data_IF_032770708717
#
_entry.id   IF_032770708717
#
_cell.length_a   1.000
_cell.length_b   1.000
_cell.length_c   1.000
_cell.angle_alpha   90.00
_cell.angle_beta   90.00
_cell.angle_gamma   90.00
#
_symmetry.space_group_name_H-M   'P 1'
#
loop_
_entity.id
_entity.type
_entity.pdbx_description
1 polymer ?
#
# COMPACT_ATOMS: atom_id res chain seq x y z
N UNK A 1 16.22 -2.01 9.29
CA UNK A 1 16.54 -0.86 8.87
C UNK A 1 16.13 0.23 9.59
N UNK A 2 16.45 1.59 10.05
CA UNK A 2 15.76 3.06 11.01
C UNK A 2 14.61 2.96 9.97
N UNK A 3 13.21 3.51 10.92
CA UNK A 3 12.43 4.27 10.15
C UNK A 3 12.23 4.69 9.54
N UNK A 4 13.12 5.85 9.77
CA UNK A 4 13.19 7.28 8.65
C UNK A 4 13.62 6.69 7.64
N UNK A 5 15.23 6.17 7.26
CA UNK A 5 15.67 5.09 6.79
C UNK A 5 14.72 4.63 5.36
N UNK A 6 13.89 3.56 6.20
CA UNK A 6 12.62 2.93 5.25
C UNK A 6 11.62 4.12 4.70
N UNK A 7 11.24 5.47 5.19
CA UNK A 7 10.90 6.10 4.85
C UNK A 7 10.83 6.70 3.47
N UNK A 8 12.22 6.77 4.00
CA UNK A 8 12.72 7.75 2.99
C UNK A 8 13.13 7.44 1.34
N UNK A 9 13.58 5.73 2.01
CA UNK A 9 14.05 4.99 0.60
C UNK A 9 13.07 4.10 -0.17
N UNK A 10 11.91 4.19 0.45
CA UNK A 10 10.63 3.25 0.01
C UNK A 10 10.54 4.34 -1.57
N UNK A 11 10.53 3.55 -2.66
CA UNK A 11 10.09 3.48 -3.76
C UNK A 11 9.01 2.87 -4.84
N UNK A 12 9.05 3.21 -5.67
CA UNK A 12 7.88 2.36 -6.65
C UNK A 12 8.89 1.81 -7.70
N UNK A 13 9.09 0.63 -7.86
CA UNK A 13 10.29 -0.23 -8.43
C UNK A 13 9.40 -0.95 -9.56
N UNK A 14 9.67 -0.72 -10.54
CA UNK A 14 9.01 -1.42 -11.73
C UNK A 14 9.80 -2.12 -12.88
N UNK A 15 11.17 -2.74 -12.25
CA UNK A 15 11.81 -3.65 -13.19
C UNK A 15 12.84 -4.55 -12.30
N UNK A 16 12.25 -5.54 -12.04
CA UNK A 16 13.17 -7.17 -11.15
C UNK A 16 13.94 -7.81 -12.13
N UNK A 17 14.49 -8.12 -10.93
CA UNK A 17 15.21 -9.29 -11.35
C UNK A 17 15.29 -10.55 -11.31
N UNK A 18 16.31 -11.21 -11.58
CA UNK A 18 15.09 -13.07 -11.91
C UNK A 18 15.59 -13.54 -10.52
N UNK A 19 16.29 -13.19 -9.32
CA UNK A 19 16.73 -13.57 -8.02
C UNK A 19 15.04 -13.94 -7.48
N UNK A 20 14.54 -15.12 -6.96
CA UNK A 20 13.40 -15.08 -6.30
C UNK A 20 13.15 -14.77 -5.06
N UNK A 21 12.41 -14.05 -4.20
CA UNK A 21 12.04 -13.86 -2.74
C UNK A 21 12.04 -15.14 -2.13
N UNK A 22 12.52 -15.07 -1.11
CA UNK A 22 11.17 -16.09 0.24
C UNK A 22 10.56 -15.70 0.46
N UNK A 23 9.22 -16.11 0.21
CA UNK A 23 7.67 -15.88 0.31
C UNK A 23 7.27 -15.81 1.64
N UNK A 24 8.40 -16.46 2.88
CA UNK A 24 8.25 -15.87 4.20
C UNK A 24 8.60 -14.46 4.64
N UNK A 25 9.15 -14.06 3.82
CA UNK A 25 10.03 -12.54 4.41
C UNK A 25 8.30 -11.45 3.62
N UNK A 26 7.57 -12.25 2.74
CA UNK A 26 6.29 -11.26 2.12
C UNK A 26 5.48 -11.60 3.45
N UNK A 27 5.07 -13.13 3.85
CA UNK A 27 4.20 -12.93 5.71
C UNK A 27 4.68 -12.20 6.16
N UNK A 28 5.81 -11.79 7.01
CA UNK A 28 6.26 -10.78 7.70
C UNK A 28 5.95 -9.57 6.91
N UNK A 29 6.12 -9.40 6.14
CA UNK A 29 5.95 -7.81 5.53
C UNK A 29 4.21 -7.75 5.24
N UNK A 30 3.43 -8.44 5.45
CA UNK A 30 2.21 -8.70 5.80
C UNK A 30 1.57 -8.39 6.62
N UNK A 31 2.15 -9.45 7.46
CA UNK A 31 1.93 -9.41 9.07
C UNK A 31 2.10 -8.04 9.75
N UNK A 32 3.26 -7.16 9.51
CA UNK A 32 3.21 -5.58 9.51
C UNK A 32 1.92 -4.50 9.24
N UNK A 33 0.93 -5.39 8.26
CA UNK A 33 -0.15 -4.68 7.44
C UNK A 33 -1.18 -4.74 8.71
N UNK A 34 -0.80 -5.25 9.58
CA UNK A 34 -2.06 -5.85 11.05
C UNK A 34 -2.40 -4.87 12.04
N UNK A 35 -0.84 -4.27 12.02
CA UNK A 35 -1.11 -2.98 13.26
C UNK A 35 -1.34 -1.59 12.78
N UNK A 36 -1.98 -1.68 11.61
CA UNK A 36 -2.31 -0.29 11.00
C UNK A 36 -3.63 0.01 11.86
N UNK A 37 -3.89 1.25 12.33
CA UNK A 37 -5.50 1.65 13.10
C UNK A 37 -6.38 1.29 11.99
N UNK A 38 -7.63 0.72 12.37
CA UNK A 38 -8.84 -0.18 11.75
C UNK A 38 -9.80 0.59 12.95
N UNK A 39 -11.03 0.96 12.02
CA UNK A 39 -12.36 2.02 12.41
C UNK A 39 -12.91 0.74 12.74
N UNK A 40 -13.37 1.31 14.14
CA UNK A 40 -14.19 0.83 14.84
C UNK A 40 -13.77 -0.97 15.64
N UNK A 41 -12.20 -1.34 15.14
CA UNK A 41 -11.67 -2.74 15.63
C UNK A 41 -12.43 -3.88 14.36
N UNK A 42 -12.39 -3.53 13.47
CA UNK A 42 -13.80 -3.96 12.02
C UNK A 42 -12.35 -4.29 11.38
N UNK A 43 -11.64 -5.74 11.52
CA UNK A 43 -11.18 -5.94 10.36
C UNK A 43 -11.30 -6.50 9.07
N UNK A 44 -11.46 -5.78 8.30
CA UNK A 44 -11.74 -6.29 6.73
C UNK A 44 -11.35 -6.14 5.85
N UNK A 45 -9.90 -6.46 5.61
CA UNK A 45 -8.47 -6.42 4.86
C UNK A 45 -8.40 -8.01 4.58
N UNK A 46 -8.09 -8.31 3.26
CA UNK A 46 -7.37 -9.62 3.15
C UNK A 46 -6.15 -9.38 2.03
N UNK A 47 -5.28 -10.52 2.15
CA UNK A 47 -4.15 -10.34 1.65
C UNK A 47 -3.47 -11.63 0.47
N UNK A 48 -3.71 -11.41 -0.36
CA UNK A 48 -3.59 -12.61 -1.46
C UNK A 48 -2.01 -12.57 -2.03
N UNK A 49 -1.14 -13.73 -1.87
CA UNK A 49 -0.21 -14.28 -1.81
C UNK A 49 -0.22 -15.24 -3.09
N UNK A 50 0.05 -14.75 -4.50
CA UNK A 50 0.26 -14.88 -5.72
C UNK A 50 1.10 -15.26 -6.02
N UNK A 51 1.99 -16.85 -6.24
CA UNK A 51 3.13 -17.40 -7.15
C UNK A 51 2.92 -17.73 -7.80
N UNK A 52 2.12 -18.51 -8.74
CA UNK A 52 1.52 -18.76 -10.01
C UNK A 52 1.57 -18.09 -10.99
N UNK A 53 2.65 -18.55 -11.84
CA UNK A 53 2.82 -17.88 -13.01
C UNK A 53 1.96 -17.32 -14.06
N UNK A 54 0.90 -18.07 -14.36
CA UNK A 54 0.17 -17.86 -15.07
C UNK A 54 -0.93 -17.12 -14.44
N UNK A 55 -1.45 -17.12 -13.60
CA UNK A 55 -2.07 -16.12 -12.85
C UNK A 55 -1.56 -14.94 -12.61
N UNK A 56 -0.24 -14.86 -12.31
CA UNK A 56 0.49 -13.55 -12.51
C UNK A 56 0.45 -12.68 -13.85
N UNK A 57 0.59 -13.40 -15.23
CA UNK A 57 0.63 -13.00 -16.08
C UNK A 57 -0.40 -12.28 -16.88
N UNK A 58 -1.86 -12.99 -16.11
CA UNK A 58 -3.47 -12.52 -16.40
C UNK A 58 -3.42 -11.58 -15.52
N UNK A 59 -2.87 -11.08 -14.09
CA UNK A 59 -3.29 -10.28 -13.42
C UNK A 59 -2.31 -9.18 -14.34
N UNK A 60 -1.32 -9.29 -14.83
CA UNK A 60 -0.73 -8.19 -15.51
C UNK A 60 -1.23 -7.83 -17.02
N UNK A 61 -2.14 -8.84 -17.33
CA UNK A 61 -2.49 -8.26 -18.66
C UNK A 61 -3.88 -7.26 -17.67
N UNK A 62 -4.47 -7.86 -17.10
CA UNK A 62 -5.95 -7.44 -16.06
C UNK A 62 -5.60 -5.51 -15.50
N UNK A 63 -4.19 -5.75 -15.34
CA UNK A 63 -3.56 -4.21 -15.18
C UNK A 63 -3.37 -3.36 -16.08
N UNK A 64 -2.94 -3.94 -17.43
CA UNK A 64 -2.08 -3.62 -18.57
C UNK A 64 -0.65 -2.79 -18.12
N UNK A 65 0.08 -3.73 -17.52
CA UNK A 65 1.54 -3.13 -16.98
C UNK A 65 2.28 -4.76 -16.54
N UNK A 66 2.88 -4.66 -17.85
CA UNK A 66 4.09 -5.58 -18.19
C UNK A 66 5.13 -6.43 -17.48
N UNK A 67 5.30 -4.91 -16.62
CA UNK A 67 6.40 -5.51 -15.77
C UNK A 67 5.96 -5.76 -14.63
N UNK A 68 4.68 -6.51 -14.26
CA UNK A 68 3.79 -7.34 -13.25
C UNK A 68 4.46 -9.00 -13.18
N UNK A 69 4.22 -8.84 -14.60
CA UNK A 69 4.79 -10.39 -15.44
C UNK A 69 6.50 -10.99 -14.62
N UNK A 70 7.09 -9.89 -14.48
CA UNK A 70 8.08 -10.00 -14.03
C UNK A 70 8.61 -10.49 -12.73
N UNK A 71 7.74 -10.73 -11.87
CA UNK A 71 7.45 -10.51 -10.78
C UNK A 71 7.48 -12.18 -10.20
N UNK A 72 8.27 -12.94 -9.45
CA UNK A 72 7.62 -13.93 -8.84
C UNK A 72 6.21 -14.43 -7.81
N UNK A 73 6.41 -13.31 -7.29
CA UNK A 73 5.37 -12.77 -6.29
C UNK A 73 4.51 -11.74 -6.44
N UNK A 74 2.86 -11.84 -5.94
CA UNK A 74 2.20 -10.64 -6.45
C UNK A 74 1.36 -10.81 -4.95
N UNK A 75 0.86 -9.54 -4.40
CA UNK A 75 0.39 -9.40 -3.51
C UNK A 75 -1.18 -8.34 -3.83
N UNK A 76 -2.24 -9.13 -3.54
CA UNK A 76 -3.13 -8.77 -4.17
C UNK A 76 -4.02 -8.44 -3.04
N UNK A 77 -4.32 -6.89 -2.63
CA UNK A 77 -5.23 -6.40 -1.12
C UNK A 77 -6.07 -6.49 -1.29
N UNK A 78 -7.19 -6.86 -0.84
CA UNK A 78 -8.88 -7.04 -0.52
C UNK A 78 -9.25 -6.07 0.02
N UNK A 79 -10.69 -5.78 0.53
CA UNK A 79 -11.30 -5.04 1.48
C UNK A 79 -13.01 -5.97 0.90
N UNK A 80 -13.44 -6.14 2.45
CA UNK A 80 -14.98 -6.60 2.62
C UNK A 80 -15.75 -5.30 3.01
N UNK A 81 -16.43 -4.84 2.54
CA UNK A 81 -17.20 -3.38 3.02
C UNK A 81 -18.30 -4.12 4.11
N UNK A 82 -19.45 -5.02 4.16
CA UNK A 82 -19.90 -5.31 5.03
C UNK A 82 -20.45 -4.58 6.27
N UNK A 83 -19.16 -5.50 6.81
CA UNK A 83 -19.17 -5.36 8.41
C UNK A 83 -19.07 -3.46 8.81
N UNK A 84 -18.38 -2.55 7.53
CA UNK A 84 -17.85 -1.64 8.09
C UNK A 84 -19.08 -0.56 7.75
N UNK A 85 -19.67 -0.80 6.37
CA UNK A 85 -20.71 -0.71 6.34
C UNK A 85 -21.82 -0.55 6.40
N UNK A 86 -22.28 -1.40 7.90
CA UNK A 86 -23.50 -2.05 8.48
C UNK A 86 -23.30 -0.87 9.91
N UNK A 87 -21.80 -0.71 9.81
CA UNK A 87 -21.40 -0.09 11.46
C UNK A 87 -21.50 1.45 11.22
N UNK A 88 -21.30 1.51 10.33
CA UNK A 88 -21.04 3.78 9.64
C UNK A 88 -21.78 3.73 8.87
N UNK A 89 -22.81 2.85 8.00
CA UNK A 89 -23.06 3.44 6.67
C UNK A 89 -22.49 3.93 6.32
N UNK A 90 -22.32 4.80 4.80
CA UNK A 90 -21.97 5.08 3.89
C UNK A 90 -20.29 5.45 4.11
N UNK A 91 -20.18 6.34 5.54
CA UNK A 91 -19.01 6.15 5.98
C UNK A 91 -18.27 5.49 6.18
N UNK A 92 -18.78 4.38 5.81
CA UNK A 92 -18.05 3.09 6.25
C UNK A 92 -16.90 3.10 5.09
N UNK A 93 -17.53 3.24 4.19
CA UNK A 93 -16.54 2.96 2.64
C UNK A 93 -15.35 3.83 2.87
N UNK A 94 -15.81 4.91 3.25
CA UNK A 94 -14.63 6.04 3.02
C UNK A 94 -13.73 5.39 4.45
N UNK A 95 -13.95 4.84 5.92
CA UNK A 95 -13.02 4.76 6.58
C UNK A 95 -12.17 3.47 5.94
N UNK A 96 -12.94 2.36 5.29
CA UNK A 96 -12.38 0.88 4.89
C UNK A 96 -11.06 1.25 3.55
N UNK A 97 -11.30 2.44 3.19
CA UNK A 97 -10.54 2.79 2.07
C UNK A 97 -9.11 3.31 3.03
N UNK A 98 -9.60 4.24 3.99
CA UNK A 98 -8.65 5.01 4.88
C UNK A 98 -7.88 3.90 5.67
N UNK A 99 -7.95 2.74 6.10
CA UNK A 99 -8.01 1.80 6.34
C UNK A 99 -6.68 0.73 5.49
N UNK A 100 -7.46 0.79 4.36
CA UNK A 100 -6.65 -0.25 3.72
C UNK A 100 -4.91 0.77 3.50
N UNK A 101 -5.81 2.04 2.60
CA UNK A 101 -4.06 2.70 3.14
C UNK A 101 -2.91 2.54 3.78
N UNK A 102 -3.75 2.62 5.50
CA UNK A 102 -2.43 2.74 6.36
C UNK A 102 -2.13 1.29 6.85
N UNK A 103 -2.97 0.19 6.20
CA UNK A 103 -2.14 -0.86 6.34
C UNK A 103 -1.17 -1.21 5.14
N UNK A 104 -1.36 -1.00 3.82
CA UNK A 104 -0.80 -0.94 3.18
C UNK A 104 0.66 -0.16 3.04
N UNK A 105 0.44 0.79 3.89
CA UNK A 105 1.93 1.88 4.22
C UNK A 105 2.68 1.04 4.87
N UNK A 106 2.17 0.38 5.69
CA UNK A 106 2.89 -0.46 7.14
C UNK A 106 3.46 -1.85 6.09
N UNK A 107 3.16 -2.42 5.10
CA UNK A 107 3.46 -3.18 4.38
C UNK A 107 4.75 -2.28 3.46
N UNK A 108 4.00 -1.45 3.04
CA UNK A 108 5.64 -1.02 1.73
C UNK A 108 6.55 -0.58 2.71
N UNK A 109 6.67 -0.32 3.90
CA UNK A 109 7.59 0.16 4.73
C UNK A 109 8.49 -1.28 5.06
N UNK A 110 7.73 -2.04 5.50
CA UNK A 110 8.48 -3.32 5.94
C UNK A 110 9.10 -4.27 4.46
N UNK A 111 8.46 -3.84 3.38
CA UNK A 111 8.76 -4.54 2.37
C UNK A 111 10.07 -3.93 1.85
N UNK A 112 10.60 -2.45 2.38
CA UNK A 112 11.25 -1.83 1.92
C UNK A 112 12.73 -2.18 2.84
N UNK A 113 12.37 -2.52 4.13
CA UNK A 113 13.09 -2.85 5.46
C UNK A 113 14.03 -4.41 5.23
N UNK A 114 12.80 -5.13 4.66
CA UNK A 114 13.30 -6.39 4.51
C UNK A 114 14.22 -6.56 2.75
N UNK A 115 14.69 -5.26 2.21
CA UNK A 115 14.96 -5.42 0.84
C UNK A 115 14.86 -5.57 0.05
N UNK A 116 13.39 -6.15 -0.31
CA UNK A 116 12.71 -6.10 -1.47
C UNK A 116 11.94 -4.87 -1.98
N UNK A 117 11.70 -4.96 -3.15
CA UNK A 117 10.94 -3.69 -4.34
C UNK A 117 9.69 -3.96 -4.59
N UNK A 118 8.85 -3.23 -4.42
CA UNK A 118 7.49 -3.59 -4.98
C UNK A 118 7.49 -2.07 -5.60
N UNK A 119 5.98 -2.33 -6.48
CA UNK A 119 4.83 -1.03 -7.21
C UNK A 119 3.67 -0.93 -6.66
N UNK A 120 3.18 -0.19 -5.81
CA UNK A 120 1.57 0.29 -5.88
C UNK A 120 1.04 0.24 -7.18
N UNK A 121 0.24 -0.49 -7.50
CA UNK A 121 -0.39 -0.94 -8.90
C UNK A 121 -2.20 -0.79 -8.21
N UNK A 122 -2.59 0.46 -8.66
CA UNK A 122 -4.00 0.77 -8.72
C UNK A 122 -5.40 0.75 -9.46
N UNK A 123 -4.35 0.84 -10.81
CA UNK A 123 -5.44 1.00 -11.89
C UNK A 123 -5.22 -0.77 -12.76
N UNK A 124 -6.33 -1.29 -13.02
CA UNK A 124 -6.65 -2.97 -13.36
C UNK A 124 -8.21 -2.66 -13.42
N UNK A 125 -8.17 -3.79 -14.44
CA UNK A 125 -10.20 -4.22 -14.35
C UNK A 125 -10.21 -5.10 -13.40
N UNK A 126 -10.93 -4.53 -12.65
CA UNK A 126 -11.24 -5.20 -11.23
C UNK A 126 -12.15 -6.77 -10.87
N UNK A 127 -12.92 -6.66 -12.44
CA UNK A 127 -13.95 -7.68 -12.77
C UNK A 127 -13.04 -8.86 -13.39
N UNK A 128 -11.85 -8.95 -13.63
CA UNK A 128 -11.11 -9.91 -14.17
C UNK A 128 -10.00 -10.47 -12.96
N UNK A 129 -9.69 -9.39 -12.18
CA UNK A 129 -8.62 -9.95 -11.18
C UNK A 129 -9.21 -10.50 -10.29
N UNK A 130 -11.31 -10.10 -10.08
CA UNK A 130 -11.67 -11.04 -9.15
C UNK A 130 -12.04 -12.65 -9.86
N UNK A 131 -12.41 -13.03 -10.71
CA UNK A 131 -12.42 -13.58 -11.92
C UNK A 131 -11.16 -14.42 -11.53
N UNK A 132 -9.94 -14.10 -11.92
CA UNK A 132 -8.61 -14.82 -11.90
C UNK A 132 -8.46 -15.21 -10.29
N UNK A 133 -8.68 -14.91 -9.45
CA UNK A 133 -8.18 -14.89 -7.97
C UNK A 133 -9.67 -15.21 -7.04
N UNK A 134 -11.05 -16.00 -7.82
CA UNK A 134 -11.76 -16.52 -7.38
C UNK A 134 -12.37 -15.49 -6.29
N UNK A 135 -12.14 -14.34 -6.69
CA UNK A 135 -12.64 -12.85 -5.22
C UNK A 135 -14.13 -12.70 -5.39
N UNK A 136 -15.21 -12.89 -4.15
CA UNK A 136 -16.39 -12.62 -4.33
C UNK A 136 -17.06 -11.41 -4.65
N UNK A 137 -18.08 -10.93 -5.51
CA UNK A 137 -18.64 -9.81 -5.97
C UNK A 137 -18.54 -8.70 -4.84
N UNK A 138 -19.21 -8.98 -3.60
CA UNK A 138 -19.07 -8.23 -2.69
C UNK A 138 -17.81 -7.43 -2.10
N UNK A 139 -16.60 -8.14 -2.23
CA UNK A 139 -15.42 -7.66 -2.08
C UNK A 139 -14.37 -6.96 -2.99
N UNK A 140 -14.26 -6.14 -2.46
CA UNK A 140 -13.17 -5.16 -3.57
C UNK A 140 -11.86 -5.55 -3.71
N UNK A 141 -10.93 -5.00 -4.95
CA UNK A 141 -9.52 -5.17 -4.81
C UNK A 141 -8.95 -3.63 -5.04
N UNK A 142 -8.16 -3.55 -3.91
CA UNK A 142 -8.02 -2.26 -3.51
C UNK A 142 -6.20 -2.04 -4.07
N UNK A 143 -5.59 -2.86 -3.76
CA UNK A 143 -4.41 -2.75 -4.65
C UNK A 143 -3.75 -3.91 -5.01
N UNK A 144 -2.83 -4.20 -5.95
CA UNK A 144 -1.57 -5.52 -6.39
C UNK A 144 -0.01 -4.52 -5.67
N UNK A 145 0.36 -5.83 -6.03
CA UNK A 145 1.96 -5.34 -5.39
C UNK A 145 2.58 -6.62 -5.95
N UNK A 146 3.66 -6.40 -7.07
CA UNK A 146 4.18 -6.96 -7.50
C UNK A 146 5.71 -7.16 -6.81
N UNK A 147 6.02 -8.45 -5.86
CA UNK A 147 7.00 -8.23 -4.87
C UNK A 147 8.71 -9.17 -5.73
N UNK A 148 9.34 -8.26 -5.85
CA UNK A 148 11.01 -8.60 -6.31
C UNK A 148 12.02 -8.02 -5.55
N UNK A 149 13.15 -8.11 -6.07
CA UNK A 149 14.28 -7.41 -6.08
C UNK A 149 14.76 -6.41 -6.99
N UNK A 150 15.16 -5.57 -6.61
CA UNK A 150 15.22 -4.64 -7.88
C UNK A 150 16.12 -5.00 -8.76
N UNK A 151 16.20 -4.37 -9.87
CA UNK A 151 16.93 -5.17 -11.01
C UNK A 151 18.65 -4.05 -11.04
N UNK A 152 18.40 -2.96 -10.68
CA UNK A 152 19.23 -2.11 -10.59
C UNK A 152 19.50 -1.04 -9.59
N UNK A 153 19.74 -0.84 -8.26
CA UNK A 153 19.56 0.13 -7.76
C UNK A 153 19.62 1.54 -7.89
N UNK A 154 18.60 2.41 -8.62
CA UNK A 154 18.45 3.54 -9.29
C UNK A 154 18.45 4.38 -7.80
N UNK A 155 19.55 5.32 -7.84
CA UNK A 155 19.70 6.57 -6.72
C UNK A 155 18.76 7.52 -7.21
N UNK A 156 17.47 7.41 -7.25
CA UNK A 156 16.05 8.36 -8.09
C UNK A 156 15.84 9.37 -6.39
N UNK A 157 16.49 10.14 -7.09
CA UNK A 157 15.67 12.11 -5.86
C UNK A 157 14.69 11.59 -5.83
N UNK A 158 13.95 10.91 -4.63
CA UNK A 158 12.54 11.70 -4.95
C UNK A 158 12.29 13.04 -4.72
N UNK A 159 11.54 13.24 -5.59
CA UNK A 159 10.74 15.14 -5.11
C UNK A 159 10.05 14.96 -4.21
N UNK A 160 10.69 16.03 -2.85
CA UNK A 160 10.22 16.39 -1.99
C UNK A 160 9.34 17.99 -2.07
N UNK A 161 7.63 17.78 -1.80
CA UNK A 161 7.55 18.34 -1.58
C UNK A 161 7.35 19.59 -0.45
N UNK A 162 8.04 20.45 -0.12
CA UNK A 162 8.22 21.46 0.76
C UNK A 162 7.42 21.39 1.85
N UNK A 163 7.76 21.19 2.99
CA UNK A 163 7.04 21.50 4.16
C UNK A 163 5.72 22.46 4.42
N UNK A 164 6.56 24.04 4.10
CA UNK A 164 5.40 24.83 3.93
C UNK A 164 4.25 24.72 3.13
N UNK A 165 4.42 24.24 2.15
CA UNK A 165 3.55 23.83 1.21
C UNK A 165 2.23 23.00 1.50
N UNK A 166 2.71 22.16 3.02
CA UNK A 166 1.44 21.10 3.32
C UNK A 166 1.03 21.13 4.65
N UNK A 167 2.01 22.68 5.45
CA UNK A 167 1.73 22.34 6.78
C UNK A 167 1.18 24.12 6.71
N UNK A 168 0.06 24.21 7.50
CA UNK A 168 -0.51 25.17 8.24
C UNK A 168 -0.80 25.08 9.99
N UNK A 169 -1.17 26.11 10.73
CA UNK A 169 -1.12 26.72 12.28
C UNK A 169 -2.11 26.82 12.08
N UNK A 170 -3.06 26.54 13.19
CA UNK A 170 -4.11 26.53 13.70
C UNK A 170 -5.39 26.69 13.26
N UNK A 171 -5.12 27.03 11.73
CA UNK A 171 -6.13 27.58 10.51
C UNK A 171 -5.82 26.97 9.27
N UNK A 172 -6.59 27.17 8.00
CA UNK A 172 -5.74 26.50 6.55
C UNK A 172 -5.45 27.91 6.16
N UNK A 173 -4.14 27.83 5.45
CA UNK A 173 -3.46 29.03 4.87
C UNK A 173 -2.64 29.77 5.52
N UNK A 174 -2.72 29.45 7.29
CA UNK A 174 -2.20 30.11 8.20
C UNK A 174 -0.30 29.47 8.14
N UNK A 175 0.39 30.05 7.40
CA UNK A 175 1.89 29.70 7.77
C UNK A 175 2.87 29.87 8.94
N UNK A 176 2.43 30.41 10.03
CA UNK A 176 3.48 30.95 11.33
C UNK A 176 2.48 30.71 12.06
N UNK A 177 3.47 30.24 13.25
CA UNK A 177 2.86 29.42 14.71
C UNK A 177 2.70 31.46 14.85
N UNK A 178 1.40 31.71 15.95
CA UNK A 178 1.56 32.61 16.83
C UNK A 178 2.18 32.54 18.05
N UNK A 179 2.73 33.20 18.13
CA UNK A 179 3.34 33.40 19.72
C UNK A 179 2.69 33.65 21.00
N UNK A 180 2.59 32.50 21.75
CA UNK A 180 1.47 33.18 23.46
C UNK A 180 1.76 33.95 23.74
N UNK A 181 0.72 34.69 23.62
CA UNK A 181 0.85 35.93 23.61
C UNK A 181 0.92 35.74 26.00
N UNK A 182 1.88 36.35 26.12
CA UNK A 182 1.94 36.36 27.66
C UNK A 182 0.79 37.02 28.16
N UNK A 183 -0.06 35.91 29.17
CA UNK A 183 -0.70 36.38 30.18
C UNK A 183 0.16 37.80 31.27
N UNK A 184 -0.05 38.99 30.75
CA UNK A 184 0.24 39.84 31.61
C UNK A 184 -0.47 39.81 32.93
N UNK A 185 0.28 38.66 34.08
CA UNK A 185 -0.29 38.59 35.71
C UNK A 185 -0.15 39.69 36.03
#
# INVERSE_FOLDING_TARGET
MELNKAIQSRTSVRKFNSKKPDWRHIIECIDAARYAPIAGGIHALKFILVDNSEAIKKISEAAQQDFISQAHYVVVVCSNPSRTVNAYGKQGEIYLRQQAGAAIQNFLLRITESGLSTCWVGYFTESQIKRILQIPKGVNVEAIFPIGFEYEKRHTRKAKIDLDNILYFNEYGEKKMKPVKKLNV
#
